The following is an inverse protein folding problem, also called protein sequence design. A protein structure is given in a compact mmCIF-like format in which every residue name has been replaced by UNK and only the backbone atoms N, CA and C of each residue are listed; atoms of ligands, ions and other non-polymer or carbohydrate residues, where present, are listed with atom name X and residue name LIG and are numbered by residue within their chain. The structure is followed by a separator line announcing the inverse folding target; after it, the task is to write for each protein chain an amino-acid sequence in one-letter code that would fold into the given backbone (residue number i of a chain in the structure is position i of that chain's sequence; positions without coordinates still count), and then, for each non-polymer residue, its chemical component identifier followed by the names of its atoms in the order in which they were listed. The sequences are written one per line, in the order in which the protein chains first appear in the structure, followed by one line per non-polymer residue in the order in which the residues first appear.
data_IF_030578036713
#
_entry.id   IF_030578036713
#
_cell.length_a   1.000
_cell.length_b   1.000
_cell.length_c   1.000
_cell.angle_alpha   90.00
_cell.angle_beta   90.00
_cell.angle_gamma   90.00
#
_symmetry.space_group_name_H-M   'P 1'
#
loop_
_entity.id
_entity.type
_entity.pdbx_description
1 polymer ?
#
# COMPACT_ATOMS: atom_id res chain seq x y z
N UNK A 1 -42.63 -1.01 12.61
CA UNK A 1 -41.87 -0.92 13.32
C UNK A 1 -40.37 -1.44 13.22
N UNK A 2 -39.90 -1.32 12.05
CA UNK A 2 -38.77 -2.06 11.53
C UNK A 2 -37.24 -1.87 11.88
N UNK A 3 -36.55 -1.76 12.69
CA UNK A 3 -35.33 -1.03 13.32
C UNK A 3 -34.06 -1.68 11.98
N UNK A 4 -33.64 -0.17 11.45
CA UNK A 4 -32.49 -1.04 10.51
C UNK A 4 -31.18 -1.35 11.20
N UNK A 5 -30.57 -2.63 10.99
CA UNK A 5 -29.19 -2.31 11.23
C UNK A 5 -28.17 -2.21 10.33
N UNK A 6 -27.64 -0.94 10.99
CA UNK A 6 -26.72 -0.97 10.78
C UNK A 6 -24.99 -1.56 10.54
N UNK A 7 -24.30 -1.80 9.20
CA UNK A 7 -23.38 -2.59 9.20
C UNK A 7 -22.07 -1.57 9.26
N UNK A 8 -21.68 -1.48 10.36
CA UNK A 8 -20.43 -0.90 10.55
C UNK A 8 -19.33 -1.48 10.37
N UNK A 9 -18.47 -0.77 9.02
CA UNK A 9 -17.41 -1.05 7.90
C UNK A 9 -16.13 -0.99 8.88
N UNK A 10 -15.16 -1.86 9.00
CA UNK A 10 -13.74 -2.08 10.24
C UNK A 10 -12.71 -1.03 8.62
N UNK A 11 -12.06 -0.81 9.15
CA UNK A 11 -11.10 -0.20 8.40
C UNK A 11 -9.87 -1.26 8.23
N UNK A 12 -9.12 -1.19 6.85
CA UNK A 12 -8.15 -2.13 6.30
C UNK A 12 -7.17 -1.70 7.15
N UNK A 13 -6.70 -1.22 8.12
CA UNK A 13 -5.70 -0.62 8.61
C UNK A 13 -3.70 -1.78 9.12
N UNK A 14 -4.50 -2.87 9.16
CA UNK A 14 -3.56 -3.64 10.04
C UNK A 14 -3.13 -4.92 9.69
N UNK A 15 -2.74 -5.07 7.60
CA UNK A 15 -2.32 -5.84 7.35
C UNK A 15 -2.05 -5.79 5.72
N UNK A 16 -1.01 -5.14 5.24
CA UNK A 16 -1.03 -4.36 4.21
C UNK A 16 0.11 -6.10 3.51
N UNK A 17 -0.62 -6.66 2.94
CA UNK A 17 0.33 -7.43 2.37
C UNK A 17 -0.64 -7.50 1.03
N UNK A 18 0.03 -6.33 0.07
CA UNK A 18 -0.65 -6.39 -1.40
C UNK A 18 -0.34 -7.45 -2.30
N UNK A 19 -0.02 -8.89 -1.45
CA UNK A 19 -0.20 -10.32 -2.21
C UNK A 19 -1.07 -11.25 -1.61
N UNK A 20 -1.73 -10.96 -1.12
CA UNK A 20 -2.58 -11.71 0.29
C UNK A 20 -4.13 -11.98 0.31
N UNK A 21 -4.52 -11.91 -0.81
CA UNK A 21 -6.40 -12.16 -1.36
C UNK A 21 -6.76 -12.78 -2.36
N UNK A 22 -6.03 -13.42 -3.08
CA UNK A 22 -6.30 -14.44 -4.12
C UNK A 22 -6.65 -15.59 -4.13
N UNK A 23 -6.33 -16.66 -2.95
CA UNK A 23 -6.29 -18.17 -2.82
C UNK A 23 -6.96 -18.70 -1.82
N UNK A 24 -8.30 -18.26 -1.34
CA UNK A 24 -8.92 -18.97 -0.94
C UNK A 24 -10.34 -19.54 -0.66
N UNK A 25 -10.12 -20.43 -1.60
CA UNK A 25 -11.46 -21.18 -2.38
C UNK A 25 -11.18 -22.60 -2.16
N UNK A 26 -9.97 -23.47 -1.95
CA UNK A 26 -9.57 -24.39 -2.10
C UNK A 26 -8.96 -25.30 -0.69
N UNK A 27 -8.38 -24.75 0.26
CA UNK A 27 -7.74 -25.64 1.30
C UNK A 27 -8.07 -25.45 2.43
N UNK A 28 -8.86 -27.27 2.83
CA UNK A 28 -9.46 -26.75 4.33
C UNK A 28 -8.72 -26.71 4.90
N UNK A 29 -7.41 -27.18 5.37
CA UNK A 29 -6.44 -26.44 6.40
C UNK A 29 -6.45 -24.39 6.69
N UNK A 30 -6.54 -23.67 5.53
CA UNK A 30 -6.86 -22.52 5.31
C UNK A 30 -7.88 -22.01 5.85
N UNK A 31 -9.38 -22.70 5.75
CA UNK A 31 -10.47 -22.39 6.02
C UNK A 31 -10.73 -22.46 7.55
N UNK A 32 -10.24 -23.49 8.25
CA UNK A 32 -9.98 -23.28 10.09
C UNK A 32 -9.20 -22.06 10.70
N UNK A 33 -8.10 -22.16 9.89
CA UNK A 33 -7.50 -20.64 10.04
C UNK A 33 -8.13 -19.69 9.80
N UNK A 34 -8.78 -19.21 8.86
CA UNK A 34 -9.45 -18.00 8.53
C UNK A 34 -11.30 -17.58 9.34
N UNK A 35 -11.28 -19.39 9.69
CA UNK A 35 -12.27 -18.80 11.01
C UNK A 35 -11.86 -18.56 12.19
N UNK A 36 -10.34 -19.15 12.77
CA UNK A 36 -9.64 -18.22 13.57
C UNK A 36 -9.67 -16.69 13.80
N UNK A 37 -9.06 -16.25 12.19
CA UNK A 37 -9.46 -15.04 11.96
C UNK A 37 -10.47 -14.04 12.29
N UNK A 38 -11.32 -14.56 11.72
CA UNK A 38 -12.70 -14.48 11.61
C UNK A 38 -13.53 -14.26 13.27
N UNK A 39 -12.94 -14.87 13.82
CA UNK A 39 -13.56 -14.89 15.81
C UNK A 39 -11.99 -14.11 16.05
N UNK A 40 -11.35 -13.14 15.65
CA UNK A 40 -10.37 -12.44 16.23
C UNK A 40 -10.48 -11.01 15.54
N UNK A 41 -11.97 -10.38 15.73
CA UNK A 41 -12.18 -8.80 15.82
C UNK A 41 -11.03 -8.27 17.03
N UNK A 42 -11.05 -7.29 17.15
CA UNK A 42 -10.30 -6.02 18.18
C UNK A 42 -9.63 -6.77 18.76
N UNK A 43 -10.75 -7.53 19.72
CA UNK A 43 -11.08 -8.23 21.37
C UNK A 43 -9.75 -9.35 20.99
N UNK A 44 -9.07 -9.87 20.05
CA UNK A 44 -8.05 -11.57 19.61
C UNK A 44 -6.84 -10.81 20.03
N UNK A 45 -6.58 -9.76 18.95
CA UNK A 45 -4.76 -8.92 19.24
C UNK A 45 -4.43 -8.83 20.98
N UNK A 46 -5.39 -8.70 21.45
CA UNK A 46 -5.37 -8.18 23.13
C UNK A 46 -4.89 -9.11 23.75
N UNK A 47 -4.98 -10.57 23.11
CA UNK A 47 -4.81 -12.13 24.15
C UNK A 47 -3.41 -12.21 23.90
N UNK A 48 -2.93 -12.21 23.07
CA UNK A 48 -1.63 -12.97 23.49
C UNK A 48 -0.37 -11.90 24.04
N UNK A 49 -0.25 -11.41 24.42
CA UNK A 49 0.73 -10.30 24.88
C UNK A 49 1.99 -9.98 24.34
N UNK A 50 1.48 -10.07 23.19
CA UNK A 50 2.92 -9.69 22.53
C UNK A 50 3.12 -8.89 21.17
N UNK A 51 3.77 -8.04 21.19
CA UNK A 51 4.05 -6.86 20.49
C UNK A 51 3.89 -6.74 19.08
N UNK A 52 3.42 -5.64 18.68
CA UNK A 52 2.74 -5.74 17.03
C UNK A 52 3.55 -6.00 16.29
N UNK A 53 5.07 -5.93 16.73
CA UNK A 53 6.00 -6.43 15.56
C UNK A 53 6.23 -7.70 15.51
N UNK A 54 6.54 -8.42 17.00
CA UNK A 54 6.55 -9.85 16.82
C UNK A 54 5.55 -10.63 16.60
N UNK A 55 4.20 -9.85 16.42
CA UNK A 55 2.68 -10.04 15.89
C UNK A 55 2.75 -10.12 14.18
N UNK A 56 3.55 -9.26 13.75
CA UNK A 56 3.85 -8.88 12.13
C UNK A 56 4.89 -10.30 11.53
N UNK A 57 5.87 -10.50 12.72
CA UNK A 57 6.68 -11.29 12.52
C UNK A 57 6.01 -12.91 12.36
N UNK A 58 5.13 -13.30 12.59
CA UNK A 58 4.78 -14.54 12.91
C UNK A 58 3.44 -14.40 11.57
N UNK A 59 2.72 -13.87 11.13
CA UNK A 59 2.16 -13.88 10.23
C UNK A 59 2.84 -13.68 8.74
N UNK A 60 3.87 -12.93 9.05
CA UNK A 60 4.87 -12.89 7.64
C UNK A 60 5.52 -14.35 7.92
N UNK A 61 5.82 -15.44 8.63
CA UNK A 61 6.31 -16.41 8.37
C UNK A 61 5.10 -17.24 8.17
N UNK A 62 4.14 -16.94 8.62
CA UNK A 62 2.92 -18.21 8.40
C UNK A 62 2.26 -17.88 6.39
N UNK A 63 2.55 -16.59 6.10
CA UNK A 63 2.47 -15.99 4.70
C UNK A 63 3.09 -16.42 3.71
N UNK A 64 4.62 -16.73 3.72
CA UNK A 64 6.03 -17.31 3.21
C UNK A 64 5.58 -18.60 3.27
N UNK A 65 4.96 -19.40 4.31
CA UNK A 65 4.76 -21.06 4.09
C UNK A 65 3.50 -21.11 3.45
N UNK A 66 2.70 -20.28 3.09
CA UNK A 66 0.94 -20.51 2.47
C UNK A 66 1.57 -20.43 0.92
N UNK A 67 2.32 -18.99 0.56
CA UNK A 67 3.48 -19.33 -0.60
C UNK A 67 3.55 -20.39 -1.42
N UNK A 68 4.26 -20.59 -0.44
CA UNK A 68 5.82 -21.82 -0.30
C UNK A 68 4.47 -23.24 -0.82
N UNK A 69 3.78 -23.19 -0.43
CA UNK A 69 2.64 -24.47 -0.26
C UNK A 69 2.00 -24.35 -1.72
N UNK A 70 1.67 -22.95 -1.83
CA UNK A 70 1.23 -22.78 -3.50
C UNK A 70 2.10 -23.01 -4.34
N UNK A 71 3.21 -23.00 -4.28
CA UNK A 71 4.26 -23.42 -5.08
C UNK A 71 4.76 -22.08 -5.69
N UNK A 72 4.11 -21.42 -5.37
CA UNK A 72 4.64 -19.66 -5.72
C UNK A 72 6.16 -19.46 -5.36
N UNK A 73 6.84 -19.17 -6.26
CA UNK A 73 8.15 -18.86 -5.95
C UNK A 73 8.54 -17.77 -4.76
N UNK A 74 9.41 -17.61 -3.83
CA UNK A 74 10.05 -16.83 -3.22
C UNK A 74 10.13 -15.22 -4.06
N UNK A 75 10.08 -14.26 -3.87
CA UNK A 75 10.68 -12.82 -4.10
C UNK A 75 12.14 -12.97 -4.26
N UNK A 76 12.64 -12.05 -4.61
CA UNK A 76 14.09 -11.54 -5.22
C UNK A 76 14.64 -10.81 -3.31
N UNK A 77 13.69 -10.14 -3.44
CA UNK A 77 13.95 -9.42 -1.62
C UNK A 77 12.58 -9.28 -1.42
N UNK A 78 12.97 -9.84 0.15
CA UNK A 78 11.51 -8.99 1.10
C UNK A 78 12.06 -7.69 2.10
N UNK A 79 11.21 -6.64 1.92
CA UNK A 79 11.38 -5.14 2.29
C UNK A 79 10.49 -4.86 3.52
N UNK A 80 10.83 -4.32 4.33
CA UNK A 80 9.62 -4.19 5.73
C UNK A 80 9.72 -2.44 5.90
N UNK A 81 7.87 -1.58 6.66
CA UNK A 81 8.69 -0.48 6.51
C UNK A 81 8.97 -0.02 8.04
N UNK A 82 9.21 -1.28 8.70
CA UNK A 82 9.27 -0.98 10.32
C UNK A 82 11.01 -1.04 9.82
N UNK A 83 11.66 -1.90 9.00
CA UNK A 83 13.05 -1.54 8.61
C UNK A 83 13.94 -0.86 7.83
N UNK A 84 12.42 0.60 7.25
CA UNK A 84 13.27 1.00 6.33
C UNK A 84 12.45 2.97 6.73
N UNK A 85 11.77 2.99 8.04
CA UNK A 85 11.63 4.21 8.44
C UNK A 85 12.45 5.42 8.32
N UNK A 86 13.65 5.49 8.21
CA UNK A 86 14.75 6.49 7.85
C UNK A 86 14.28 6.89 6.78
N UNK A 87 14.39 6.16 5.52
CA UNK A 87 14.55 6.31 4.13
C UNK A 87 12.92 6.98 3.84
N UNK A 88 11.67 6.46 4.43
CA UNK A 88 10.62 6.93 4.51
C UNK A 88 10.21 8.45 4.68
N UNK A 89 10.99 9.09 6.27
CA UNK A 89 10.98 9.88 6.29
C UNK A 89 12.47 11.51 5.40
N UNK A 90 13.15 10.38 4.86
CA UNK A 90 14.21 11.16 4.16
C UNK A 90 13.51 11.35 2.23
N UNK A 91 12.30 10.70 2.22
CA UNK A 91 11.76 10.10 0.98
C UNK A 91 10.53 11.79 1.10
N UNK A 92 9.84 11.73 1.81
CA UNK A 92 8.91 12.52 2.13
C UNK A 92 9.45 13.93 2.68
N UNK A 93 10.41 14.35 2.95
CA UNK A 93 11.43 15.20 3.29
C UNK A 93 11.09 15.94 2.02
N UNK A 94 11.96 15.21 0.57
CA UNK A 94 12.10 15.43 -1.00
C UNK A 94 10.75 15.93 -1.46
N UNK A 95 9.69 15.50 -1.17
CA UNK A 95 8.80 15.59 -2.11
C UNK A 95 7.77 16.99 -1.05
N UNK A 96 8.49 17.43 0.28
CA UNK A 96 8.10 18.86 0.51
C UNK A 96 8.98 19.74 0.38
N UNK A 97 10.08 19.35 0.01
CA UNK A 97 11.20 20.22 -0.57
C UNK A 97 11.42 20.73 -1.95
N UNK A 98 10.45 19.77 -2.67
CA UNK A 98 9.88 20.18 -4.31
C UNK A 98 8.53 20.59 -4.33
N UNK A 99 8.18 21.33 -2.90
CA UNK A 99 6.75 21.87 -2.74
C UNK A 99 5.54 20.92 -3.25
N UNK A 100 5.06 19.64 -3.00
CA UNK A 100 4.96 18.81 -3.45
C UNK A 100 3.96 18.31 -1.98
N UNK A 101 4.31 18.49 -1.02
CA UNK A 101 4.19 18.22 0.26
C UNK A 101 3.84 18.89 1.35
N UNK A 102 3.21 19.00 2.13
CA UNK A 102 3.38 20.02 3.11
C UNK A 102 2.85 19.34 4.71
N UNK A 103 3.49 20.23 5.71
CA UNK A 103 3.47 19.34 7.37
C UNK A 103 2.54 20.20 7.91
N UNK A 104 1.54 19.91 8.76
CA UNK A 104 0.19 20.36 9.19
C UNK A 104 0.73 21.06 10.66
N UNK A 105 0.39 21.72 11.86
CA UNK A 105 0.45 22.22 13.02
C UNK A 105 0.24 20.76 14.06
N UNK A 106 -0.10 20.02 13.59
CA UNK A 106 -0.79 18.55 14.36
C UNK A 106 0.19 17.45 14.32
N UNK A 107 1.26 17.70 13.08
CA UNK A 107 2.59 16.83 12.78
C UNK A 107 2.33 15.55 11.63
N UNK A 108 0.78 15.74 11.04
CA UNK A 108 0.47 14.85 10.13
C UNK A 108 1.25 16.05 8.87
N UNK A 109 1.50 15.12 7.70
CA UNK A 109 2.17 15.70 6.50
C UNK A 109 1.22 14.79 5.67
N UNK A 110 0.96 16.05 4.63
CA UNK A 110 0.51 15.85 2.96
C UNK A 110 1.03 15.91 1.68
N UNK A 111 0.28 14.90 1.25
CA UNK A 111 1.04 15.18 -0.49
C UNK A 111 -0.03 16.50 -1.07
N UNK A 112 0.07 17.52 -1.55
CA UNK A 112 -0.59 18.40 -1.73
C UNK A 112 -1.29 18.17 -3.52
N UNK A 113 -2.37 16.97 -4.01
CA UNK A 113 -2.96 16.76 -5.06
C UNK A 113 -3.12 17.93 -5.83
N UNK A 114 -3.40 19.08 -5.37
CA UNK A 114 -3.60 20.02 -6.22
C UNK A 114 -2.57 20.95 -6.93
N UNK A 115 -1.26 20.73 -5.99
CA UNK A 115 -0.05 21.19 -6.64
C UNK A 115 0.57 20.65 -7.63
N UNK A 116 0.55 19.16 -7.64
CA UNK A 116 1.22 18.35 -8.55
C UNK A 116 0.06 18.48 -9.66
N UNK A 117 -1.04 18.79 -9.90
CA UNK A 117 -1.78 19.38 -11.00
C UNK A 117 -2.11 17.81 -11.82
N UNK A 118 -2.22 18.10 -13.60
CA UNK A 118 -3.08 17.66 -14.49
C UNK A 118 -2.57 16.21 -14.31
N UNK A 119 -1.19 15.57 -13.81
CA UNK A 119 -0.78 14.46 -14.03
C UNK A 119 -1.46 13.07 -12.93
N UNK A 120 -2.25 13.60 -11.92
CA UNK A 120 -2.97 13.01 -10.66
C UNK A 120 -4.04 12.02 -12.04
N UNK A 121 -4.30 11.28 -11.77
CA UNK A 121 -5.67 9.92 -12.04
C UNK A 121 -5.03 9.84 -13.67
N UNK A 122 -3.56 9.52 -13.64
CA UNK A 122 -2.59 9.10 -14.94
C UNK A 122 -2.90 7.27 -15.06
N UNK A 123 -3.56 6.80 -14.31
CA UNK A 123 -3.19 5.08 -13.77
C UNK A 123 -5.03 4.84 -14.11
N UNK A 124 -5.75 5.32 -13.38
CA UNK A 124 -6.95 5.29 -13.33
C UNK A 124 -7.93 6.39 -14.03
N UNK A 125 -8.43 6.35 -14.88
CA UNK A 125 -9.35 7.15 -15.62
C UNK A 125 -10.51 8.02 -15.10
N UNK A 126 -10.87 6.87 -14.33
CA UNK A 126 -11.96 7.18 -12.87
C UNK A 126 -11.80 7.67 -11.93
N UNK A 127 -11.54 8.48 -11.59
CA UNK A 127 -11.07 9.35 -9.79
C UNK A 127 -12.45 8.99 -9.54
N UNK A 128 -13.11 7.92 -8.91
CA UNK A 128 -14.49 7.74 -8.07
C UNK A 128 -13.99 8.88 -6.64
N UNK A 129 -15.34 9.27 -6.55
CA UNK A 129 -15.43 10.36 -5.40
C UNK A 129 -14.80 10.14 -3.96
N UNK A 130 -13.56 10.41 -3.93
CA UNK A 130 -12.84 9.94 -2.74
C UNK A 130 -14.14 10.16 -1.51
N UNK A 131 -14.94 9.09 -1.26
CA UNK A 131 -15.39 9.12 0.06
C UNK A 131 -14.20 10.04 1.30
N UNK A 132 -14.00 11.24 1.73
CA UNK A 132 -13.21 11.53 2.74
C UNK A 132 -13.33 10.74 3.87
N UNK A 133 -11.99 9.53 3.99
CA UNK A 133 -11.92 9.58 5.71
C UNK A 133 -12.58 10.33 6.20
N UNK A 134 -12.97 10.91 6.93
CA UNK A 134 -13.54 12.00 7.62
C UNK A 134 -13.42 12.01 8.75
N UNK A 135 -12.12 12.30 9.22
CA UNK A 135 -11.01 11.87 10.47
C UNK A 135 -9.84 13.40 10.59
N UNK A 136 -9.83 13.41 9.82
CA UNK A 136 -8.38 14.23 9.31
C UNK A 136 -8.79 15.84 8.65
N UNK A 137 -9.21 16.66 9.52
CA UNK A 137 -9.50 18.01 9.25
C UNK A 137 -8.25 19.23 9.01
N UNK A 138 -7.12 18.37 9.28
CA UNK A 138 -6.03 19.67 8.57
C UNK A 138 -5.59 19.59 7.63
N UNK A 139 -6.09 18.63 6.82
CA UNK A 139 -5.66 19.09 5.32
C UNK A 139 -6.42 19.81 4.40
N UNK A 140 -5.02 20.83 3.69
CA UNK A 140 -6.01 21.85 2.75
C UNK A 140 -6.49 21.67 1.73
N UNK A 141 -6.66 20.11 1.10
CA UNK A 141 -7.72 20.07 0.06
C UNK A 141 -7.99 18.40 0.42
N UNK A 142 -9.50 17.95 0.10
CA UNK A 142 -9.86 16.84 0.67
C UNK A 142 -8.95 15.55 -0.06
N UNK A 143 -9.03 15.73 -1.62
CA UNK A 143 -8.11 15.21 -2.20
C UNK A 143 -6.72 14.31 -1.34
N UNK A 144 -6.29 15.64 -0.43
CA UNK A 144 -4.69 15.74 -0.21
C UNK A 144 -4.03 14.37 0.77
N UNK A 145 -3.83 13.29 0.64
CA UNK A 145 -3.68 12.09 0.91
C UNK A 145 -2.12 12.46 1.56
N UNK A 146 -2.26 11.27 3.03
CA UNK A 146 -1.02 11.34 3.83
C UNK A 146 -0.29 10.87 3.92
N UNK A 147 1.34 11.26 3.49
CA UNK A 147 2.39 11.07 3.82
C UNK A 147 3.08 10.61 4.82
N UNK A 148 2.72 11.10 6.23
CA UNK A 148 3.44 11.03 7.37
C UNK A 148 2.00 11.33 8.29
N UNK A 149 1.12 10.26 9.42
CA UNK A 149 0.08 10.09 10.35
C UNK A 149 1.48 10.69 11.51
N UNK A 150 0.67 11.70 12.28
CA UNK A 150 0.54 11.95 13.78
C UNK A 150 0.42 10.84 14.78
N UNK A 151 1.14 10.18 15.73
CA UNK A 151 0.63 9.32 16.48
C UNK A 151 -0.67 9.86 17.37
N UNK A 152 -1.70 8.91 17.60
CA UNK A 152 -2.54 9.10 18.90
C UNK A 152 -1.36 8.15 20.25
N UNK A 153 -2.09 8.81 21.19
CA UNK A 153 -1.58 8.45 22.42
C UNK A 153 -1.58 6.60 22.23
N UNK A 154 -0.53 5.83 23.12
CA UNK A 154 -0.04 4.67 22.53
C UNK A 154 -0.19 3.57 21.41
N UNK A 155 -0.07 4.59 20.42
CA UNK A 155 0.02 3.93 19.26
C UNK A 155 1.61 3.63 18.98
N UNK A 156 1.75 2.47 18.53
CA UNK A 156 3.25 2.36 17.75
C UNK A 156 3.92 3.59 16.78
N UNK A 157 4.64 4.22 17.24
CA UNK A 157 5.17 5.45 16.18
C UNK A 157 6.86 5.37 16.61
N UNK A 158 7.66 6.36 15.99
CA UNK A 158 8.68 6.67 15.28
C UNK A 158 9.04 8.17 15.10
N UNK A 159 9.89 8.76 15.65
CA UNK A 159 10.46 9.85 15.80
C UNK A 159 10.62 10.21 14.38
N UNK A 160 10.10 11.73 13.85
CA UNK A 160 10.51 12.58 12.23
C UNK A 160 10.74 13.92 13.02
N UNK A 161 11.10 14.88 12.16
CA UNK A 161 11.11 16.14 11.97
C UNK A 161 9.83 16.97 12.12
N UNK A 162 8.53 16.29 12.32
CA UNK A 162 7.11 16.91 12.21
C UNK A 162 6.60 15.91 13.25
N UNK A 163 6.99 15.51 14.30
CA UNK A 163 6.94 14.85 15.48
C UNK A 163 6.76 13.52 16.01
N UNK A 164 6.57 12.66 16.76
CA UNK A 164 5.98 11.28 16.46
C UNK A 164 4.91 11.03 15.69
N UNK A 165 5.35 9.82 14.53
CA UNK A 165 4.10 9.45 13.86
C UNK A 165 4.24 8.61 13.04
N UNK A 166 4.01 8.01 12.19
CA UNK A 166 4.16 6.68 11.77
C UNK A 166 4.03 7.20 10.10
N UNK A 167 4.44 6.25 8.99
CA UNK A 167 3.93 6.92 7.78
C UNK A 167 2.52 6.22 7.28
N UNK A 168 2.27 6.89 6.30
CA UNK A 168 1.06 6.84 5.38
C UNK A 168 1.19 5.24 4.28
N UNK A 169 -0.11 5.11 4.49
CA UNK A 169 -0.15 3.41 3.55
C UNK A 169 0.52 3.83 2.36
N UNK A 170 0.59 4.75 1.43
CA UNK A 170 0.86 4.60 -0.29
C UNK A 170 2.70 5.51 0.03
N UNK A 171 3.00 5.95 1.17
CA UNK A 171 4.58 6.38 0.86
C UNK A 171 5.54 4.67 1.47
N UNK A 172 4.94 3.95 1.66
CA UNK A 172 5.90 2.97 2.30
C UNK A 172 6.12 2.24 0.67
N UNK A 173 5.09 1.72 0.05
CA UNK A 173 5.52 1.25 -1.23
C UNK A 173 6.35 1.78 -2.25
N UNK A 174 5.96 3.19 -2.25
CA UNK A 174 6.90 4.08 -3.03
C UNK A 174 8.71 4.48 -2.49
N UNK A 175 8.71 4.58 -1.67
CA UNK A 175 10.07 4.43 -0.64
C UNK A 175 10.93 3.14 -0.83
N UNK A 176 10.08 1.99 -1.02
CA UNK A 176 10.15 0.53 -0.50
C UNK A 176 11.31 0.21 -2.19
N UNK A 177 10.05 0.29 -3.14
CA UNK A 177 10.42 0.00 -5.06
C UNK A 177 11.23 1.33 -5.18
N UNK A 178 11.38 2.47 -5.00
CA UNK A 178 12.66 3.49 -5.24
C UNK A 178 13.87 2.90 -4.67
N UNK A 179 13.95 2.69 -3.67
CA UNK A 179 14.84 2.05 -2.61
C UNK A 179 15.53 1.04 -3.89
N UNK A 180 14.65 0.06 -4.48
CA UNK A 180 15.29 -1.21 -5.26
C UNK A 180 15.56 -1.21 -6.20
N UNK A 181 14.60 -0.08 -7.05
CA UNK A 181 14.46 -0.16 -8.58
C UNK A 181 15.11 1.49 -9.29
N UNK A 182 14.89 2.24 -8.05
CA UNK A 182 15.11 3.71 -8.46
C UNK A 182 14.15 4.53 -9.32
N UNK A 183 14.35 5.06 -10.00
CA UNK A 183 13.59 6.02 -10.92
C UNK A 183 12.87 5.32 -12.32
N UNK A 184 13.28 4.10 -12.41
CA UNK A 184 13.09 3.58 -13.42
C UNK A 184 12.49 1.82 -13.07
N UNK A 185 10.89 1.62 -13.15
CA UNK A 185 10.49 0.48 -12.89
C UNK A 185 9.76 -0.51 -14.41
N UNK A 186 10.04 -1.59 -14.47
CA UNK A 186 9.14 -1.74 -15.61
C UNK A 186 7.87 -2.32 -15.19
N UNK A 187 7.71 -3.29 -14.49
CA UNK A 187 6.17 -3.83 -14.19
C UNK A 187 6.44 -3.74 -12.91
N UNK A 188 4.87 -3.17 -12.39
CA UNK A 188 4.24 -3.05 -10.98
C UNK A 188 3.05 -3.88 -10.86
N UNK A 189 3.07 -4.58 -9.32
CA UNK A 189 1.71 -5.49 -9.61
C UNK A 189 1.11 -5.20 -8.38
N UNK A 190 -0.33 -5.35 -8.67
CA UNK A 190 -1.40 -5.53 -7.22
C UNK A 190 -2.48 -5.94 -7.53
N UNK A 191 -3.53 -6.16 -6.49
CA UNK A 191 -4.62 -6.39 -6.69
C UNK A 191 -5.92 -5.80 -7.99
N UNK A 192 -6.81 -5.37 -8.15
CA UNK A 192 -7.37 -4.19 -8.95
C UNK A 192 -7.86 -3.13 -7.89
N UNK A 193 -8.33 -3.28 -6.41
CA UNK A 193 -7.99 -2.81 -5.67
C UNK A 193 -7.27 -1.66 -4.82
N UNK A 194 -6.10 -2.11 -5.33
CA UNK A 194 -5.00 -1.09 -5.35
C UNK A 194 -4.14 -0.19 -6.36
N UNK A 195 -4.95 -0.30 -7.40
CA UNK A 195 -5.09 0.20 -8.51
C UNK A 195 -5.30 1.94 -8.38
N UNK A 196 -6.39 2.24 -7.80
CA UNK A 196 -6.67 3.60 -6.90
C UNK A 196 -7.56 3.13 -5.36
N UNK A 197 -7.01 3.83 -4.11
CA UNK A 197 -5.81 4.92 -4.50
C UNK A 197 -4.25 4.82 -4.21
N UNK A 198 -4.29 3.74 -4.46
CA UNK A 198 -3.07 3.66 -3.82
C UNK A 198 -1.57 3.30 -4.95
N UNK A 199 -1.92 2.76 -5.84
CA UNK A 199 -0.83 2.75 -7.16
C UNK A 199 -1.14 3.97 -7.64
N UNK A 200 -1.71 5.00 -7.76
CA UNK A 200 -1.95 6.16 -8.37
C UNK A 200 -1.44 7.16 -7.35
N UNK A 201 -1.49 7.21 -6.17
CA UNK A 201 -0.41 7.69 -5.23
C UNK A 201 0.75 7.50 -4.97
N UNK A 202 1.16 6.24 -5.74
CA UNK A 202 2.77 5.91 -5.77
C UNK A 202 3.48 6.69 -6.80
N UNK A 203 2.63 6.23 -8.02
CA UNK A 203 3.07 7.15 -9.31
C UNK A 203 3.47 8.39 -8.72
N UNK A 204 2.44 9.36 -8.12
CA UNK A 204 2.44 10.59 -7.89
C UNK A 204 3.82 10.89 -7.09
N UNK A 205 3.86 9.99 -5.96
CA UNK A 205 5.16 10.76 -5.06
C UNK A 205 6.40 10.25 -5.35
N UNK A 206 6.14 9.09 -6.48
CA UNK A 206 7.85 8.66 -7.14
C UNK A 206 8.44 9.53 -8.17
N UNK A 207 7.46 10.18 -9.05
CA UNK A 207 7.37 11.08 -9.85
C UNK A 207 7.68 12.20 -9.37
N UNK A 208 7.38 12.54 -8.16
CA UNK A 208 7.70 13.79 -7.74
C UNK A 208 9.25 13.57 -6.82
N UNK A 209 9.64 12.55 -6.57
CA UNK A 209 10.51 12.03 -5.84
C UNK A 209 12.09 11.89 -6.64
N UNK A 210 11.79 11.68 -7.93
CA UNK A 210 12.39 11.28 -9.07
C UNK A 210 13.17 12.51 -10.13
N UNK A 211 12.07 12.93 -9.69
CA UNK A 211 11.82 14.50 -11.20
C UNK A 211 11.50 13.59 -11.96
N UNK A 212 10.40 12.78 -12.82
CA UNK A 212 10.97 12.19 -13.91
C UNK A 212 8.60 12.38 -14.11
N UNK A 213 8.78 12.27 -15.87
CA UNK A 213 7.57 11.96 -15.84
C UNK A 213 6.93 10.84 -16.21
N UNK A 214 8.07 9.66 -15.87
CA UNK A 214 7.20 8.02 -16.30
C UNK A 214 8.09 7.08 -15.30
N UNK A 215 7.50 6.75 -13.98
CA UNK A 215 7.92 6.30 -12.46
C UNK A 215 7.94 4.77 -13.12
N UNK A 216 7.13 4.42 -13.65
CA UNK A 216 6.93 2.91 -13.79
C UNK A 216 6.20 3.04 -15.64
N UNK A 217 6.41 1.60 -16.46
CA UNK A 217 6.07 1.38 -17.28
C UNK A 217 4.80 0.54 -17.75
N UNK A 218 4.36 -0.70 -17.13
CA UNK A 218 3.36 -1.50 -16.92
C UNK A 218 2.89 -1.57 -15.60
N UNK A 219 1.62 -1.24 -15.28
CA UNK A 219 0.56 -1.87 -14.30
C UNK A 219 0.23 -2.93 -14.51
N UNK A 220 0.15 -4.04 -13.66
CA UNK A 220 -0.78 -5.35 -13.72
C UNK A 220 -1.55 -5.55 -12.35
N UNK A 221 -3.13 -5.42 -12.87
CA UNK A 221 -4.09 -5.85 -11.48
C UNK A 221 -4.95 -6.97 -12.08
N UNK A 222 -4.67 -7.85 -11.11
CA UNK A 222 -5.65 -8.81 -10.89
C UNK A 222 -7.18 -8.75 -10.09
N UNK A 223 -8.00 -8.76 -11.40
CA UNK A 223 -9.60 -8.79 -11.05
C UNK A 223 -9.96 -9.87 -9.95
N UNK A 224 -10.86 -9.35 -9.41
CA UNK A 224 -11.58 -9.86 -8.38
C UNK A 224 -11.92 -11.59 -8.45
N UNK A 225 -11.24 -12.56 -8.06
CA UNK A 225 -11.89 -13.76 -8.22
C UNK A 225 -11.29 -14.70 -9.40
N UNK A 226 -10.64 -14.24 -10.47
CA UNK A 226 -10.51 -14.62 -11.82
C UNK A 226 -9.19 -14.20 -12.34
N UNK A 227 -8.47 -14.77 -13.31
CA UNK A 227 -7.24 -14.60 -13.95
C UNK A 227 -6.50 -13.11 -14.12
N UNK A 228 -5.62 -12.48 -14.02
CA UNK A 228 -5.20 -11.51 -14.95
C UNK A 228 -6.27 -10.78 -15.72
N UNK A 229 -6.55 -9.83 -15.43
CA UNK A 229 -7.28 -9.40 -16.80
C UNK A 229 -7.17 -7.55 -16.85
N UNK A 230 -6.63 -6.95 -15.97
CA UNK A 230 -6.33 -5.61 -16.30
C UNK A 230 -5.04 -4.93 -16.48
N UNK A 231 -4.79 -4.75 -17.18
CA UNK A 231 -2.75 -3.90 -17.62
C UNK A 231 -3.40 -2.73 -18.13
N UNK A 232 -3.10 -1.52 -17.19
CA UNK A 232 -2.75 -0.47 -17.15
C UNK A 232 -1.49 0.55 -17.62
N UNK A 233 -1.34 0.89 -19.07
CA UNK A 233 -0.31 1.47 -19.59
C UNK A 233 -0.61 2.97 -19.14
N UNK A 234 0.83 3.51 -18.67
CA UNK A 234 0.95 4.34 -18.69
C UNK A 234 1.75 5.08 -20.31
N UNK A 235 1.43 6.00 -20.84
CA UNK A 235 1.64 6.18 -22.37
C UNK A 235 3.11 6.24 -22.08
N UNK A 236 3.48 5.54 -23.07
CA UNK A 236 4.92 5.81 -24.03
C UNK A 236 4.46 4.73 -25.30
N UNK A 237 4.41 4.52 -26.05
CA UNK A 237 5.16 3.57 -27.60
C UNK A 237 4.17 2.16 -27.16
N UNK A 238 3.48 1.45 -27.83
CA UNK A 238 3.29 0.20 -28.18
C UNK A 238 2.54 -0.45 -27.25
N UNK A 239 1.83 -1.39 -28.51
CA UNK A 239 0.90 -2.02 -27.68
C UNK A 239 1.50 -3.70 -27.74
N UNK A 240 2.05 -4.19 -26.74
CA UNK A 240 2.59 -5.75 -25.98
C UNK A 240 1.32 -6.46 -25.20
N UNK A 241 1.26 -7.52 -26.15
CA UNK A 241 -0.03 -8.05 -25.91
C UNK A 241 0.72 -9.28 -24.82
N UNK A 242 0.97 -9.21 -23.67
CA UNK A 242 1.47 -9.72 -22.84
C UNK A 242 0.90 -10.84 -22.06
N UNK A 243 0.66 -11.81 -22.62
CA UNK A 243 -0.07 -13.39 -22.39
C UNK A 243 1.21 -13.76 -20.93
N UNK A 244 0.72 -13.33 -19.51
CA UNK A 244 1.99 -13.33 -18.44
C UNK A 244 0.93 -14.95 -18.23
N UNK A 245 1.96 -16.30 -18.85
CA UNK A 245 2.21 -17.79 -18.29
C UNK A 245 3.10 -17.24 -16.91
N UNK A 246 3.37 -17.86 -16.18
CA UNK A 246 4.45 -17.81 -15.02
C UNK A 246 5.75 -18.46 -15.98
N UNK A 247 6.10 -17.85 -16.47
CA UNK A 247 7.82 -18.25 -16.46
C UNK A 247 8.87 -17.80 -16.02
N UNK A 248 9.78 -18.33 -15.05
CA UNK A 248 11.02 -18.39 -14.77
C UNK A 248 11.84 -17.44 -15.39
N UNK A 249 11.62 -16.20 -15.02
CA UNK A 249 12.37 -14.80 -15.16
C UNK A 249 12.36 -13.23 -15.01
N UNK A 250 10.98 -13.44 -14.28
CA UNK A 250 11.04 -11.91 -13.42
C UNK A 250 11.60 -11.48 -12.16
N UNK A 251 12.04 -10.65 -11.57
CA UNK A 251 12.55 -10.36 -10.45
C UNK A 251 11.04 -9.28 -9.83
N UNK A 252 10.88 -9.84 -8.73
CA UNK A 252 9.66 -9.01 -8.19
C UNK A 252 9.77 -8.57 -6.76
N UNK A 253 9.50 -8.09 -5.90
CA UNK A 253 9.77 -7.27 -4.47
C UNK A 253 8.12 -7.66 -4.22
N UNK A 254 8.24 -8.35 -2.99
CA UNK A 254 7.08 -8.77 -2.14
C UNK A 254 7.16 -7.26 -0.77
N UNK A 255 6.40 -6.55 -0.57
CA UNK A 255 6.28 -5.57 0.26
C UNK A 255 5.22 -6.19 1.19
N UNK A 256 5.96 -6.05 2.74
CA UNK A 256 4.96 -6.99 3.63
C UNK A 256 4.64 -5.00 5.19
N UNK A 257 3.47 -4.65 4.96
CA UNK A 257 3.59 -3.91 6.13
C UNK A 257 3.59 -4.61 7.61
N UNK A 258 4.46 -4.25 8.43
CA UNK A 258 4.92 -5.08 9.07
C UNK A 258 5.27 -3.53 10.38
#
# INVERSE_FOLDING_TARGET
MRRHAGCLQVPAELVGVAAARLLFSSCPRILERARCIGLLGRAGVFRMNISPVALARIYEEDFKQDMAALKVLPPTVYMRVTDNIPQIISFIKTIIDSGQGYATSQGNVYFDVKSWGKRYGVLTTICPDIQDEAVDTDKRHSKDFALWKAAKPQELSWTSPWGKGRPGWHIECSTISSAVFGKQLDIHTGGIDLAFPHHENEIAQCEVYHQCEQWGNYFLHSAYGTAWHYVSFLPLHDSVSVKFVLYSGLNYIAVSSS
#
